data_IF_214641583789
#
_entry.id   IF_214641583789
#
_cell.length_a   1.000
_cell.length_b   1.000
_cell.length_c   1.000
_cell.angle_alpha   90.00
_cell.angle_beta   90.00
_cell.angle_gamma   90.00
#
_symmetry.space_group_name_H-M   'P 1'
#
loop_
_entity.id
_entity.type
_entity.pdbx_description
1 polymer ?
#
# COMPACT_ATOMS: atom_id res chain seq x y z
N UNK A 1 15.29 -5.88 18.18
CA UNK A 1 15.58 -4.69 18.78
C UNK A 1 16.14 -3.91 17.40
N UNK A 2 16.92 -3.70 16.89
CA UNK A 2 17.81 -3.00 16.32
C UNK A 2 16.47 -2.40 14.95
N UNK A 3 15.74 -3.07 13.91
CA UNK A 3 15.00 -2.84 13.10
C UNK A 3 14.02 -1.68 13.54
N UNK A 4 13.82 -1.84 14.81
CA UNK A 4 12.49 -1.34 15.13
C UNK A 4 12.88 0.42 15.85
N UNK A 5 14.14 -0.38 16.33
CA UNK A 5 14.72 1.01 17.31
C UNK A 5 15.50 2.34 15.96
N UNK A 6 15.67 1.60 14.65
CA UNK A 6 16.02 2.51 13.86
C UNK A 6 14.71 3.10 12.84
N UNK A 7 13.51 2.61 13.24
CA UNK A 7 12.06 2.88 12.26
C UNK A 7 12.11 1.99 10.70
N UNK A 8 13.36 1.64 10.93
CA UNK A 8 12.79 0.51 9.69
C UNK A 8 11.83 -0.28 8.93
N UNK A 9 11.52 -0.77 10.32
CA UNK A 9 10.29 -1.90 10.14
C UNK A 9 9.50 -0.69 9.45
N UNK A 10 9.08 0.58 9.53
CA UNK A 10 8.26 1.35 9.10
C UNK A 10 8.49 1.88 7.74
N UNK A 11 9.78 2.00 7.59
CA UNK A 11 10.26 2.08 5.87
C UNK A 11 9.70 1.08 5.13
N UNK A 12 10.27 -0.22 5.71
CA UNK A 12 9.87 -1.39 4.47
C UNK A 12 8.84 -1.65 4.63
N UNK A 13 7.99 -1.14 5.04
CA UNK A 13 6.16 -0.98 5.03
C UNK A 13 5.68 -0.73 4.50
N UNK A 14 6.08 0.65 3.59
CA UNK A 14 6.27 1.84 2.99
C UNK A 14 6.43 1.31 1.40
N UNK A 15 7.58 1.41 1.64
CA UNK A 15 8.39 0.65 0.28
C UNK A 15 7.61 -0.50 -0.12
N UNK A 16 7.06 -1.53 0.42
CA UNK A 16 6.09 -2.98 0.19
C UNK A 16 4.89 -2.21 -0.28
N UNK A 17 4.41 -1.24 0.43
CA UNK A 17 3.16 -0.84 0.17
C UNK A 17 3.18 0.08 -1.21
N UNK A 18 3.84 0.94 -1.71
CA UNK A 18 4.63 1.73 -2.97
C UNK A 18 5.04 0.96 -4.05
N UNK A 19 5.41 -0.29 -3.73
CA UNK A 19 5.98 -1.49 -4.72
C UNK A 19 4.49 -2.08 -5.21
N UNK A 20 3.21 -2.10 -4.09
CA UNK A 20 2.20 -2.76 -4.90
C UNK A 20 1.17 -1.63 -5.29
N UNK A 21 1.29 -0.70 -4.94
CA UNK A 21 0.87 0.36 -5.48
C UNK A 21 0.81 0.58 -7.02
N UNK A 22 2.17 0.47 -7.56
CA UNK A 22 2.54 0.94 -9.23
C UNK A 22 2.93 -0.22 -9.38
N UNK A 23 2.94 -1.66 -9.20
CA UNK A 23 2.51 -3.35 -9.56
C UNK A 23 0.90 -2.96 -10.43
N UNK A 24 -0.08 -2.44 -9.65
CA UNK A 24 -1.71 -2.54 -9.61
C UNK A 24 -2.21 -1.55 -10.84
N UNK A 25 -1.29 -0.07 -10.48
CA UNK A 25 -2.50 0.80 -10.44
C UNK A 25 -1.52 1.91 -11.41
N UNK A 26 -0.02 1.37 -11.73
CA UNK A 26 0.94 2.14 -12.82
C UNK A 26 1.76 2.98 -11.86
N UNK A 27 2.82 3.52 -12.47
CA UNK A 27 3.85 4.92 -11.70
C UNK A 27 2.38 5.89 -11.83
N UNK A 28 1.45 6.53 -12.85
CA UNK A 28 1.05 7.34 -13.80
C UNK A 28 -0.46 7.46 -13.17
N UNK A 29 -0.78 8.81 -13.10
CA UNK A 29 -1.73 9.55 -12.48
C UNK A 29 -2.59 9.95 -13.93
N UNK A 30 -3.89 9.75 -13.83
CA UNK A 30 -4.52 10.05 -15.23
C UNK A 30 -5.13 11.20 -14.94
N UNK A 31 -5.92 11.79 -13.61
CA UNK A 31 -6.23 12.66 -13.34
C UNK A 31 -5.95 14.38 -14.51
N UNK A 32 -6.23 15.01 -14.51
CA UNK A 32 -5.47 16.07 -14.88
C UNK A 32 -5.41 17.43 -14.24
N UNK A 33 -6.59 17.24 -13.35
CA UNK A 33 -6.01 18.38 -12.01
C UNK A 33 -5.81 17.96 -10.71
N UNK A 34 -4.41 18.41 -10.34
CA UNK A 34 -4.23 18.25 -8.99
C UNK A 34 -4.91 18.07 -8.19
N UNK A 35 -6.47 18.42 -7.76
CA UNK A 35 -7.38 18.08 -6.69
C UNK A 35 -8.14 16.50 -7.22
N UNK A 36 -8.52 16.19 -8.47
CA UNK A 36 -8.45 14.64 -9.24
C UNK A 36 -7.75 13.85 -8.98
N UNK A 37 -6.28 14.38 -9.10
CA UNK A 37 -5.21 13.37 -8.85
C UNK A 37 -5.02 13.19 -7.58
N UNK A 38 -5.01 14.15 -6.61
CA UNK A 38 -5.66 13.60 -4.61
C UNK A 38 -6.23 12.77 -4.29
N UNK A 39 -7.83 12.84 -5.33
CA UNK A 39 -8.82 11.93 -5.70
C UNK A 39 -8.33 10.76 -5.90
N UNK A 40 -8.01 10.60 -6.94
CA UNK A 40 -7.37 9.11 -7.93
C UNK A 40 -6.62 8.57 -6.62
N UNK A 41 -5.90 8.96 -5.92
CA UNK A 41 -4.61 8.73 -5.39
C UNK A 41 -5.29 8.07 -4.02
N UNK A 42 -6.24 8.82 -3.22
CA UNK A 42 -7.32 8.56 -2.02
C UNK A 42 -7.75 6.94 -2.22
N UNK A 43 -8.17 7.03 -3.76
CA UNK A 43 -8.86 5.46 -4.47
C UNK A 43 -8.40 4.72 -4.35
N UNK A 44 -7.53 4.69 -4.91
CA UNK A 44 -6.34 3.74 -5.17
C UNK A 44 -5.80 2.95 -3.92
N UNK A 45 -5.67 4.33 -2.96
CA UNK A 45 -5.18 3.54 -1.65
C UNK A 45 -6.11 2.77 -0.71
N UNK A 46 -7.55 3.01 -0.57
CA UNK A 46 -8.60 2.66 -0.34
C UNK A 46 -8.47 1.15 -1.33
N UNK A 47 -8.32 1.11 -2.57
CA UNK A 47 -9.05 -0.31 -3.39
C UNK A 47 -7.34 -1.08 -2.79
N UNK A 48 -6.40 -0.77 -2.58
CA UNK A 48 -5.18 -1.44 -2.07
C UNK A 48 -5.70 -2.37 -0.98
N UNK A 49 -6.56 -1.04 0.12
CA UNK A 49 -6.90 -2.22 1.54
C UNK A 49 -7.59 -2.99 1.31
N UNK A 50 -8.52 -2.73 0.68
CA UNK A 50 -9.60 -3.43 0.24
C UNK A 50 -9.37 -5.12 -0.23
N UNK A 51 -8.36 -4.91 -1.29
CA UNK A 51 -7.60 -5.95 -1.93
C UNK A 51 -6.49 -7.06 -0.63
N UNK A 52 -6.18 -6.76 -0.03
CA UNK A 52 -5.94 -6.83 1.51
C UNK A 52 -6.66 -7.60 2.09
N UNK A 53 -7.77 -7.26 2.44
CA UNK A 53 -9.13 -7.41 3.00
C UNK A 53 -9.18 -9.23 2.64
N UNK A 54 -9.59 -9.04 1.53
CA UNK A 54 -10.30 -10.19 0.07
C UNK A 54 -9.25 -11.23 0.22
N UNK A 55 -7.91 -10.99 0.03
CA UNK A 55 -7.42 -11.50 -0.53
C UNK A 55 -6.14 -12.45 -0.02
N UNK A 56 -6.07 -11.89 1.02
CA UNK A 56 -5.10 -12.41 2.16
C UNK A 56 -5.60 -13.88 3.33
N UNK A 57 -4.83 -14.78 3.25
CA UNK A 57 -5.12 -16.31 3.78
C UNK A 57 -5.17 -16.00 5.20
N UNK A 58 -6.08 -16.52 5.51
CA UNK A 58 -6.18 -16.20 7.26
C UNK A 58 -5.29 -17.34 7.89
N UNK A 59 -3.89 -16.55 8.47
CA UNK A 59 -3.06 -17.05 9.42
C UNK A 59 -3.67 -17.35 10.40
N UNK A 60 -3.35 -18.43 10.70
CA UNK A 60 -3.62 -19.34 12.18
C UNK A 60 -1.76 -20.10 12.64
N UNK A 61 -2.63 -19.58 14.22
CA UNK A 61 -1.21 -20.08 14.87
C UNK A 61 -0.95 -22.11 14.90
N UNK A 62 -0.20 -22.67 13.63
CA UNK A 62 -0.27 -23.75 14.01
C UNK A 62 0.27 -24.35 15.56
N UNK A 63 -0.27 -24.83 16.31
CA UNK A 63 0.08 -25.58 17.60
C UNK A 63 0.63 -26.69 17.50
#
# INVERSE_FOLDING_TARGET
>A
AWKEQQGYHRRSLNEVVMFRYKTIFSGELNARTIENQTTEVKLKCLLLNKFKETGMPVSCKVQ
#
